data_IF_849688334785
#
_entry.id   IF_849688334785
#
_cell.length_a   1.000
_cell.length_b   1.000
_cell.length_c   1.000
_cell.angle_alpha   90.00
_cell.angle_beta   90.00
_cell.angle_gamma   90.00
#
_symmetry.space_group_name_H-M   'P 1'
#
loop_
_entity.id
_entity.type
_entity.pdbx_description
1 polymer ?
#
# COMPACT_ATOMS: atom_id res chain seq x y z
N UNK A 1 -18.50 -3.87 9.83
CA UNK A 1 -17.21 -3.54 10.04
C UNK A 1 -16.56 -3.98 8.68
N UNK A 2 -15.53 -3.56 8.22
CA UNK A 2 -14.71 -3.63 7.53
C UNK A 2 -13.74 -4.11 7.96
N UNK A 3 -13.27 -5.65 7.53
CA UNK A 3 -12.05 -6.24 8.40
C UNK A 3 -11.17 -5.84 7.53
N UNK A 4 -9.76 -5.77 8.02
CA UNK A 4 -8.62 -5.52 7.19
C UNK A 4 -8.60 -6.38 5.75
N UNK A 5 -8.63 -7.45 6.01
CA UNK A 5 -8.88 -8.60 5.06
C UNK A 5 -9.56 -8.09 3.51
N UNK A 6 -10.88 -7.60 3.81
CA UNK A 6 -11.31 -6.92 2.71
C UNK A 6 -11.06 -5.74 2.38
N UNK A 7 -10.49 -4.60 2.75
CA UNK A 7 -9.49 -3.40 2.51
C UNK A 7 -8.53 -4.16 1.47
N UNK A 8 -7.58 -5.39 2.44
CA UNK A 8 -6.60 -5.56 1.60
C UNK A 8 -7.04 -6.61 0.21
N UNK A 9 -8.15 -6.65 -0.05
CA UNK A 9 -8.02 -7.59 -1.25
C UNK A 9 -8.78 -6.00 -2.47
N UNK A 10 -9.30 -5.06 -1.91
CA UNK A 10 -9.65 -4.09 -2.96
C UNK A 10 -8.41 -3.47 -3.19
N UNK A 11 -7.00 -2.92 -2.11
CA UNK A 11 -6.47 -2.53 -2.30
C UNK A 11 -5.17 -3.41 -3.48
N UNK A 12 -5.26 -5.16 -3.39
CA UNK A 12 -4.47 -5.49 -4.44
C UNK A 12 -4.83 -5.81 -5.51
N UNK A 13 -6.47 -5.46 -5.64
CA UNK A 13 -7.10 -5.78 -6.92
C UNK A 13 -6.86 -4.29 -7.49
N UNK A 14 -6.55 -3.26 -7.20
CA UNK A 14 -6.85 -1.34 -7.77
C UNK A 14 -4.62 -1.99 -7.69
N UNK A 15 -4.32 -1.71 -7.08
CA UNK A 15 -2.82 -2.16 -7.59
C UNK A 15 -2.94 -2.84 -8.81
N UNK A 16 -3.44 -3.69 -8.88
CA UNK A 16 -3.42 -4.66 -10.58
C UNK A 16 -3.95 -3.91 -11.62
N UNK A 17 -4.90 -3.29 -11.39
CA UNK A 17 -5.39 -2.07 -12.65
C UNK A 17 -4.64 -0.88 -12.39
N UNK A 18 -4.12 -0.63 -11.60
CA UNK A 18 -3.15 0.77 -11.56
C UNK A 18 -1.80 0.00 -12.48
N UNK A 19 -1.30 -0.97 -12.30
CA UNK A 19 -0.28 -1.91 -12.83
C UNK A 19 -0.77 -1.89 -14.94
N UNK A 20 -1.88 -2.24 -15.19
CA UNK A 20 -2.31 -2.85 -16.12
C UNK A 20 -2.57 -1.47 -17.24
N UNK A 21 -3.12 -0.02 -16.30
CA UNK A 21 -3.12 0.61 -17.01
C UNK A 21 -1.75 1.35 -17.04
N UNK A 22 -0.64 1.42 -17.07
CA UNK A 22 0.78 2.05 -16.44
C UNK A 22 1.25 0.98 -17.80
N UNK A 23 1.36 -0.23 -17.76
CA UNK A 23 2.11 -1.08 -18.57
C UNK A 23 1.54 -2.16 -19.81
N UNK A 24 0.74 -1.85 -20.28
CA UNK A 24 -0.43 -2.09 -21.51
C UNK A 24 -1.33 -1.20 -22.19
N UNK A 25 -1.24 -1.50 -23.75
CA UNK A 25 -2.05 -0.42 -24.21
C UNK A 25 -2.90 -1.15 -24.83
N UNK A 26 -4.34 -0.51 -25.05
CA UNK A 26 -5.58 -1.47 -25.41
C UNK A 26 -6.28 -0.31 -26.48
N UNK A 27 -7.43 -0.34 -26.61
CA UNK A 27 -8.13 0.52 -27.78
C UNK A 27 -8.56 1.30 -26.90
N UNK A 28 -8.71 2.84 -27.24
CA UNK A 28 -9.77 4.15 -26.73
C UNK A 28 -10.93 3.15 -26.55
N UNK A 29 -11.93 2.67 -26.87
CA UNK A 29 -13.31 2.12 -26.76
C UNK A 29 -13.35 1.56 -25.41
N UNK A 30 -12.08 0.23 -25.25
CA UNK A 30 -12.13 -0.23 -24.00
C UNK A 30 -11.47 0.57 -22.97
N UNK A 31 -10.90 1.47 -23.06
CA UNK A 31 -10.62 2.50 -22.15
C UNK A 31 -11.51 3.06 -21.63
N UNK A 32 -12.27 4.04 -22.51
CA UNK A 32 -13.68 4.46 -21.70
C UNK A 32 -14.72 3.24 -21.28
N UNK A 33 -14.66 2.35 -21.79
CA UNK A 33 -15.87 1.30 -20.99
C UNK A 33 -15.07 0.98 -19.55
N UNK A 34 -14.12 0.94 -19.24
CA UNK A 34 -13.64 0.75 -18.18
C UNK A 34 -13.17 1.77 -17.31
N UNK A 35 -12.73 3.24 -17.90
CA UNK A 35 -13.13 4.28 -17.30
C UNK A 35 -14.79 4.64 -16.30
N UNK A 36 -15.79 3.88 -17.32
CA UNK A 36 -16.86 3.65 -16.85
C UNK A 36 -17.23 3.07 -15.60
N UNK A 37 -16.67 2.08 -15.80
CA UNK A 37 -16.28 0.48 -14.85
C UNK A 37 -15.91 1.39 -13.48
N UNK A 38 -14.79 1.92 -13.47
CA UNK A 38 -14.21 2.28 -12.20
C UNK A 38 -15.05 3.23 -12.18
N UNK A 39 -15.13 4.42 -12.16
CA UNK A 39 -16.29 5.27 -11.72
C UNK A 39 -17.28 5.05 -10.79
N UNK A 40 -17.93 4.01 -11.43
CA UNK A 40 -19.30 3.26 -10.92
C UNK A 40 -18.59 2.76 -9.49
N UNK A 41 -17.62 2.05 -9.69
CA UNK A 41 -16.84 1.18 -8.15
C UNK A 41 -16.49 2.41 -7.06
N UNK A 42 -16.05 3.57 -8.05
CA UNK A 42 -15.54 4.26 -6.82
C UNK A 42 -16.93 5.22 -6.21
N UNK A 43 -18.09 5.55 -6.93
CA UNK A 43 -19.17 5.55 -6.64
C UNK A 43 -19.83 4.66 -5.50
N UNK A 44 -19.42 3.54 -5.60
CA UNK A 44 -19.79 2.72 -4.28
C UNK A 44 -19.43 3.30 -3.20
N UNK A 45 -17.98 3.82 -2.79
CA UNK A 45 -18.10 4.14 -1.65
C UNK A 45 -18.26 5.81 -1.11
N UNK A 46 -19.40 6.14 -2.21
CA UNK A 46 -19.34 7.41 -1.83
C UNK A 46 -20.43 7.70 0.10
N UNK A 47 -21.69 6.33 -0.18
CA UNK A 47 -22.01 6.10 0.81
C UNK A 47 -21.32 5.99 2.22
N UNK A 48 -20.15 5.62 2.42
CA UNK A 48 -19.51 5.12 3.17
C UNK A 48 -19.83 6.16 4.06
N UNK A 49 -18.88 5.72 5.35
CA UNK A 49 -18.47 6.91 6.42
C UNK A 49 -17.05 7.08 6.30
N UNK A 50 -16.57 8.26 6.51
CA UNK A 50 -15.17 9.00 6.24
C UNK A 50 -14.20 7.93 7.06
N UNK A 51 -13.10 7.46 6.88
CA UNK A 51 -11.85 6.41 7.21
C UNK A 51 -11.23 7.59 8.38
N UNK A 52 -10.77 6.92 9.64
CA UNK A 52 -10.00 7.70 10.38
C UNK A 52 -8.75 7.05 10.20
N UNK A 53 -7.61 7.56 9.22
CA UNK A 53 -6.88 6.27 9.30
C UNK A 53 -6.24 6.25 10.60
N UNK A 54 -5.62 7.44 12.14
CA UNK A 54 -5.54 6.89 13.12
C UNK A 54 -6.01 6.23 14.28
N UNK A 55 -7.60 6.03 14.13
CA UNK A 55 -8.17 5.10 14.51
C UNK A 55 -7.97 3.50 13.97
N UNK A 56 -8.17 3.22 12.88
CA UNK A 56 -7.74 2.12 12.04
C UNK A 56 -6.23 1.71 12.51
N UNK A 57 -5.25 2.70 12.76
CA UNK A 57 -4.15 2.23 12.93
C UNK A 57 -4.02 2.01 14.57
N UNK A 58 -4.51 2.37 15.69
CA UNK A 58 -4.49 2.09 16.83
C UNK A 58 -4.89 0.91 17.25
N UNK A 59 -5.10 0.23 15.97
CA UNK A 59 -5.96 -1.65 16.32
C UNK A 59 -4.81 -2.72 16.50
N UNK A 60 -3.64 -1.74 15.96
CA UNK A 60 -2.40 -2.91 16.59
C UNK A 60 -1.68 -2.03 16.96
N UNK A 61 -1.45 -2.95 18.53
CA UNK A 61 -0.55 -2.46 19.45
C UNK A 61 0.80 -1.80 19.48
N UNK A 62 1.98 -2.17 19.08
CA UNK A 62 3.00 -1.18 18.59
C UNK A 62 2.78 0.11 17.69
N UNK A 63 1.90 0.09 17.02
CA UNK A 63 1.55 1.01 16.70
C UNK A 63 1.03 2.51 17.45
N UNK A 64 -0.32 1.72 18.53
CA UNK A 64 -1.08 2.20 19.50
C UNK A 64 0.36 3.34 20.43
N UNK A 65 1.21 2.23 20.69
CA UNK A 65 2.09 2.53 22.00
C UNK A 65 2.93 3.57 21.19
N UNK A 66 3.15 3.83 20.06
CA UNK A 66 4.29 4.94 19.14
C UNK A 66 3.33 6.26 18.96
N UNK A 67 1.96 6.24 18.89
CA UNK A 67 1.33 7.53 18.58
C UNK A 67 0.76 8.09 19.91
N UNK A 68 0.99 6.96 20.83
CA UNK A 68 1.00 6.93 22.55
C UNK A 68 1.79 8.35 23.01
N UNK A 69 2.90 8.41 22.10
CA UNK A 69 4.50 8.65 22.67
C UNK A 69 5.06 7.49 23.90
N UNK A 70 4.44 6.55 23.60
CA UNK A 70 5.39 5.68 24.00
C UNK A 70 6.71 4.60 23.40
N UNK A 71 7.69 4.96 23.46
CA UNK A 71 8.58 4.76 22.62
C UNK A 71 9.18 3.43 22.92
N UNK A 72 8.53 2.02 22.89
CA UNK A 72 9.25 0.99 23.45
C UNK A 72 9.95 0.36 21.85
N UNK A 73 11.36 0.27 21.78
CA UNK A 73 12.02 0.08 21.38
C UNK A 73 11.34 -1.66 21.34
N UNK A 74 11.45 -1.49 19.58
CA UNK A 74 11.17 -3.42 19.11
C UNK A 74 12.15 -4.23 19.17
N UNK A 75 12.10 -5.45 19.47
CA UNK A 75 13.09 -6.34 20.13
C UNK A 75 13.54 -6.88 18.63
N UNK A 76 13.93 -6.65 18.02
CA UNK A 76 14.53 -6.93 16.41
C UNK A 76 15.36 -7.70 16.45
N UNK A 77 16.06 -8.96 15.91
CA UNK A 77 17.08 -9.60 15.92
C UNK A 77 17.26 -9.45 14.11
N UNK A 78 18.72 -9.32 13.96
CA UNK A 78 19.11 -9.40 12.68
C UNK A 78 18.34 -10.49 12.06
N UNK A 79 17.66 -10.65 10.89
CA UNK A 79 17.08 -10.90 9.86
C UNK A 79 15.71 -11.40 10.17
N UNK A 80 14.73 -10.54 11.18
CA UNK A 80 13.52 -10.23 11.42
C UNK A 80 12.98 -9.24 10.51
N UNK A 81 11.76 -9.87 9.84
CA UNK A 81 10.97 -8.67 9.14
C UNK A 81 10.47 -7.66 9.73
N UNK A 82 10.38 -6.28 9.32
CA UNK A 82 10.10 -5.61 10.01
C UNK A 82 8.26 -5.27 9.65
N UNK A 83 7.52 -4.90 10.76
CA UNK A 83 6.15 -4.59 10.42
C UNK A 83 5.98 -2.79 9.59
N UNK A 84 5.04 -3.10 9.02
CA UNK A 84 4.70 -1.12 8.34
C UNK A 84 3.68 -0.96 9.09
N UNK A 85 3.48 0.68 8.69
CA UNK A 85 2.34 1.06 9.00
C UNK A 85 1.58 0.62 7.49
N UNK A 86 0.33 0.04 7.32
CA UNK A 86 -0.29 -1.06 6.36
C UNK A 86 -0.88 0.07 5.81
N UNK A 87 -0.82 1.71 5.97
CA UNK A 87 -1.49 2.26 4.82
C UNK A 87 -0.49 3.37 4.35
N UNK A 88 1.30 2.18 4.51
CA UNK A 88 2.48 3.07 3.63
C UNK A 88 2.12 2.84 2.25
N UNK A 89 2.64 4.19 1.61
CA UNK A 89 2.75 3.72 -0.01
C UNK A 89 3.71 3.06 -0.33
N UNK A 90 5.03 3.15 0.83
CA UNK A 90 5.99 2.15 0.51
C UNK A 90 5.90 0.72 0.88
N UNK A 91 5.38 0.15 1.81
CA UNK A 91 4.90 -1.17 1.80
C UNK A 91 3.68 -1.53 2.31
N UNK A 92 2.75 -0.81 2.35
CA UNK A 92 1.38 -1.10 3.05
C UNK A 92 0.39 -1.99 2.09
N UNK A 93 0.29 -2.98 2.64
CA UNK A 93 -1.26 -4.24 2.12
C UNK A 93 -1.97 -3.31 1.68
N UNK A 94 -2.50 -2.24 2.08
CA UNK A 94 -3.95 -1.36 2.55
C UNK A 94 -3.89 -0.51 1.51
N UNK A 95 -2.59 0.13 1.04
CA UNK A 95 -2.21 1.19 0.11
C UNK A 95 -2.71 0.51 -1.36
N UNK A 96 -3.76 1.55 -1.88
CA UNK A 96 -4.03 1.25 -2.95
C UNK A 96 -2.86 1.11 -4.12
N UNK A 97 -1.74 2.43 -3.94
CA UNK A 97 -0.72 2.83 -4.72
C UNK A 97 0.57 2.28 -4.59
N UNK A 98 0.73 1.04 -3.32
CA UNK A 98 2.03 1.12 -2.67
C UNK A 98 2.71 0.31 -3.36
N UNK A 99 4.74 0.76 -3.23
CA UNK A 99 5.24 0.43 -3.97
C UNK A 99 5.51 -1.30 -3.72
N UNK A 100 5.00 -1.77 -2.61
CA UNK A 100 5.42 -3.04 -2.26
C UNK A 100 6.95 -3.67 -2.08
N UNK A 101 7.50 -2.11 -0.88
CA UNK A 101 9.03 -2.72 -0.26
C UNK A 101 8.57 -4.24 0.77
N UNK A 102 9.44 -4.31 1.36
CA UNK A 102 9.42 -5.13 2.23
C UNK A 102 10.74 -4.88 3.04
N UNK A 103 10.84 -5.31 4.48
CA UNK A 103 12.13 -4.99 5.33
C UNK A 103 12.44 -5.63 6.09
N UNK A 104 14.12 -6.11 6.09
CA UNK A 104 14.23 -6.77 7.11
C UNK A 104 15.12 -6.14 8.28
N UNK A 105 15.34 -6.46 9.40
CA UNK A 105 16.60 -5.85 10.27
C UNK A 105 17.70 -6.48 9.33
N UNK A 106 19.04 -5.72 9.28
CA UNK A 106 20.20 -6.32 8.20
C UNK A 106 21.37 -5.98 9.91
N UNK A 107 21.72 -5.30 10.70
CA UNK A 107 22.31 -5.28 11.72
C UNK A 107 21.74 -4.80 12.64
N UNK A 108 22.50 -4.11 13.92
CA UNK A 108 22.14 -3.38 14.62
C UNK A 108 21.36 -1.56 14.34
N UNK A 109 22.20 -1.35 13.63
CA UNK A 109 21.80 0.02 13.03
C UNK A 109 21.71 0.14 11.31
N UNK A 110 21.36 -0.88 10.56
CA UNK A 110 20.75 -1.42 9.62
C UNK A 110 19.64 -2.03 9.41
N UNK A 111 18.76 -1.29 8.22
CA UNK A 111 17.58 -2.35 8.12
C UNK A 111 17.72 -1.84 6.19
N UNK A 112 17.34 -3.58 5.21
CA UNK A 112 17.53 -3.65 3.83
C UNK A 112 15.91 -3.51 3.45
N UNK A 113 15.47 -2.49 2.83
CA UNK A 113 14.60 -3.11 2.01
C UNK A 113 14.58 -3.40 0.18
N UNK A 114 13.71 -4.13 -0.14
CA UNK A 114 13.61 -4.83 -0.84
C UNK A 114 12.22 -4.71 -1.53
N UNK A 115 12.00 -4.78 -3.18
CA UNK A 115 10.75 -4.69 -3.53
C UNK A 115 11.26 -4.95 -5.42
N UNK A 116 10.03 -4.78 -5.89
CA UNK A 116 10.19 -5.08 -7.40
C UNK A 116 9.07 -3.29 -7.75
N UNK A 117 9.94 -2.70 -8.55
CA UNK A 117 9.58 -1.56 -9.04
C UNK A 117 8.51 -1.74 -10.60
N UNK A 118 7.07 -1.47 -10.55
CA UNK A 118 5.84 -1.46 -11.08
C UNK A 118 6.15 -0.87 -12.36
N UNK A 119 5.50 -0.61 -13.52
CA UNK A 119 5.41 0.29 -14.03
C UNK A 119 5.17 1.06 -14.31
N UNK A 120 3.98 1.65 -13.31
CA UNK A 120 3.64 2.39 -12.53
C UNK A 120 4.10 3.26 -11.93
N UNK A 121 5.56 2.84 -11.51
CA UNK A 121 6.57 4.07 -10.68
C UNK A 121 7.87 4.32 -11.86
N UNK A 122 8.10 3.61 -12.56
CA UNK A 122 8.65 3.78 -13.93
C UNK A 122 8.77 5.30 -14.03
N UNK A 123 10.03 5.73 -14.28
CA UNK A 123 10.17 7.11 -14.79
C UNK A 123 11.21 6.93 -16.61
N UNK A 124 11.86 7.57 -16.60
CA UNK A 124 12.16 6.81 -18.17
C UNK A 124 13.12 6.14 -17.92
N UNK A 125 13.59 5.48 -18.96
CA UNK A 125 14.16 3.98 -19.27
C UNK A 125 15.38 3.44 -18.22
N UNK A 126 15.43 2.14 -17.18
CA UNK A 126 16.66 2.21 -16.42
C UNK A 126 16.17 3.43 -15.01
N UNK A 127 15.14 3.99 -14.89
CA UNK A 127 15.09 5.16 -13.80
C UNK A 127 13.84 4.91 -13.40
N UNK A 128 13.88 4.72 -11.75
CA UNK A 128 12.01 5.03 -11.16
C UNK A 128 11.83 6.69 -10.72
N UNK A 129 10.73 7.51 -11.02
CA UNK A 129 10.15 8.26 -10.10
C UNK A 129 10.38 8.22 -9.09
N UNK A 130 11.15 9.22 -8.47
CA UNK A 130 11.40 9.37 -6.64
C UNK A 130 10.49 10.49 -6.83
#
# INVERSE_FOLDING_TARGET
>A
MSTWKAVAQVAKASRRLNRAISGKRISDTELEEIAAVVESLAARFDHGTERNKLDDMLTRPHLAAIYAGQHTPLDLKVGDEIEFDPFSIAGGELHPSAIGLSYVKDSEDSVIGTGIIDPMFAGPPERVHG
#
